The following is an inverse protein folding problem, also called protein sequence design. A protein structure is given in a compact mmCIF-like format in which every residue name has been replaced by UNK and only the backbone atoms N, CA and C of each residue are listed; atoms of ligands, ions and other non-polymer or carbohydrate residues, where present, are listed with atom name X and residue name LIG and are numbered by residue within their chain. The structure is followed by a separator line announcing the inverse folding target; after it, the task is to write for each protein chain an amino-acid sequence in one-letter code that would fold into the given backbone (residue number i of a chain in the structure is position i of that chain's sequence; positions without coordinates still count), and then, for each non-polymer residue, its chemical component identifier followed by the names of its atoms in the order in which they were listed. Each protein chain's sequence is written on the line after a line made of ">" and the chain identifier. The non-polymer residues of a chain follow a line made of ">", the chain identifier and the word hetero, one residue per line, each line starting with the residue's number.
data_IF_491990530752
#
_entry.id   IF_491990530752
#
_cell.length_a   1.000
_cell.length_b   1.000
_cell.length_c   1.000
_cell.angle_alpha   90.00
_cell.angle_beta   90.00
_cell.angle_gamma   90.00
#
_symmetry.space_group_name_H-M   'P 1'
#
loop_
_entity.id
_entity.type
_entity.pdbx_description
1 polymer ?
#
# COMPACT_ATOMS: atom_id res chain seq x y z
N UNK A 1 -9.81 56.70 -19.82
CA UNK A 1 -10.55 55.71 -18.44
C UNK A 1 -10.48 54.18 -19.20
N UNK A 2 -9.43 53.65 -20.05
CA UNK A 2 -9.85 52.19 -20.54
C UNK A 2 -8.21 51.38 -20.11
N UNK A 3 -7.60 52.12 -19.31
CA UNK A 3 -6.02 51.10 -18.65
C UNK A 3 -6.90 49.88 -17.71
N UNK A 4 -7.60 50.71 -16.87
CA UNK A 4 -7.88 49.84 -15.40
C UNK A 4 -8.61 48.27 -15.54
N UNK A 5 -9.33 48.82 -16.80
CA UNK A 5 -10.36 47.57 -17.11
C UNK A 5 -9.97 46.26 -17.19
N UNK A 6 -8.17 46.39 -17.91
CA UNK A 6 -7.25 44.82 -18.70
C UNK A 6 -6.76 44.52 -17.88
N UNK A 7 -6.06 45.11 -16.46
CA UNK A 7 -5.45 44.93 -15.27
C UNK A 7 -6.30 43.87 -14.46
N UNK A 8 -7.78 44.31 -14.25
CA UNK A 8 -8.86 43.62 -13.61
C UNK A 8 -9.28 41.77 -14.14
N UNK A 9 -8.95 42.08 -15.86
CA UNK A 9 -9.05 40.73 -16.43
C UNK A 9 -8.07 39.89 -16.25
N UNK A 10 -6.95 40.31 -15.98
CA UNK A 10 -5.61 39.30 -15.93
C UNK A 10 -5.32 38.87 -14.33
N UNK A 11 -5.60 39.88 -13.87
CA UNK A 11 -5.86 39.09 -11.97
C UNK A 11 -7.12 37.99 -11.81
N UNK A 12 -7.83 37.78 -12.58
CA UNK A 12 -9.32 36.86 -12.75
C UNK A 12 -9.04 35.54 -13.27
N UNK A 13 -7.46 35.65 -14.57
CA UNK A 13 -7.28 34.08 -14.82
C UNK A 13 -5.90 33.78 -14.17
N UNK A 14 -5.78 34.80 -13.16
CA UNK A 14 -4.30 33.71 -12.33
C UNK A 14 -5.38 33.05 -10.62
N UNK A 15 -6.23 32.70 -10.39
CA UNK A 15 -7.02 32.65 -9.48
C UNK A 15 -7.76 31.23 -10.25
N UNK A 16 -7.77 30.86 -11.31
CA UNK A 16 -8.19 29.25 -11.73
C UNK A 16 -7.02 28.17 -11.67
N UNK A 17 -6.22 28.67 -11.66
CA UNK A 17 -4.98 27.48 -11.31
C UNK A 17 -4.74 26.55 -10.28
N UNK A 18 -5.01 27.26 -8.91
CA UNK A 18 -5.16 26.42 -8.03
C UNK A 18 -5.86 25.48 -6.99
N UNK A 19 -6.44 24.79 -8.29
CA UNK A 19 -7.58 23.43 -8.37
C UNK A 19 -7.00 21.95 -8.79
N UNK A 20 -5.42 22.16 -9.19
CA UNK A 20 -5.36 20.84 -8.92
C UNK A 20 -5.30 19.91 -7.34
N UNK A 21 -6.46 19.63 -7.53
CA UNK A 21 -6.83 18.64 -6.20
C UNK A 21 -5.47 17.50 -6.24
N UNK A 22 -4.79 17.83 -5.43
CA UNK A 22 -3.64 16.26 -4.96
C UNK A 22 -4.93 14.81 -5.22
N UNK A 23 -4.76 14.55 -6.04
CA UNK A 23 -5.57 13.19 -5.90
C UNK A 23 -4.76 12.23 -4.62
N UNK A 24 -5.41 12.05 -3.59
CA UNK A 24 -5.18 11.52 -2.57
C UNK A 24 -5.18 10.03 -3.07
N UNK A 25 -4.10 9.24 -1.86
CA UNK A 25 -4.44 7.38 -2.33
C UNK A 25 -5.60 7.13 -2.55
N UNK A 26 -6.01 6.17 -3.10
CA UNK A 26 -7.36 5.48 -2.49
C UNK A 26 -6.98 4.36 -2.45
N UNK A 27 -7.81 4.16 -1.03
CA UNK A 27 -7.42 2.76 -0.31
C UNK A 27 -9.06 2.15 -0.60
N UNK A 28 -8.55 0.82 -1.05
CA UNK A 28 -9.64 0.00 -1.27
C UNK A 28 -10.13 -0.71 -0.20
N UNK A 29 -11.59 -1.79 -0.59
CA UNK A 29 -12.58 -2.59 0.37
C UNK A 29 -10.64 -3.40 1.65
N UNK A 30 -11.13 -3.37 2.57
CA UNK A 30 -10.01 -3.89 3.29
C UNK A 30 -11.23 -4.77 4.35
N UNK A 31 -10.13 -5.97 4.85
CA UNK A 31 -10.82 -6.88 5.53
C UNK A 31 -9.84 -7.48 6.54
N UNK A 32 -10.42 -7.75 7.89
CA UNK A 32 -9.59 -8.16 9.26
C UNK A 32 -9.64 -9.38 9.43
N UNK A 33 -8.64 -10.60 9.59
CA UNK A 33 -9.00 -11.81 10.53
C UNK A 33 -9.85 -11.35 11.74
N UNK A 34 -10.44 -12.04 12.18
CA UNK A 34 -11.48 -12.27 13.36
C UNK A 34 -10.00 -12.65 14.50
N UNK A 35 -8.96 -13.49 14.29
CA UNK A 35 -7.64 -13.49 14.87
C UNK A 35 -6.75 -12.38 14.79
N UNK A 36 -6.68 -11.18 14.02
CA UNK A 36 -6.21 -9.87 13.81
C UNK A 36 -6.03 -9.37 15.05
N UNK A 37 -4.57 -9.23 15.68
CA UNK A 37 -4.50 -8.25 17.31
C UNK A 37 -3.42 -7.72 16.67
N UNK A 38 -3.44 -5.98 17.15
CA UNK A 38 -2.12 -5.40 17.09
C UNK A 38 -1.27 -5.27 18.26
N UNK A 39 -1.70 -5.71 19.09
CA UNK A 39 -1.01 -5.84 20.10
C UNK A 39 -0.20 -7.27 20.31
N UNK A 40 -0.51 -8.13 19.33
CA UNK A 40 0.77 -9.35 18.46
C UNK A 40 1.69 -8.85 17.91
N UNK A 41 1.22 -8.13 16.91
CA UNK A 41 2.11 -7.29 15.81
C UNK A 41 2.51 -6.44 16.57
N UNK A 42 2.45 -5.50 17.33
CA UNK A 42 3.36 -5.19 18.02
C UNK A 42 4.28 -5.53 18.91
N UNK A 43 4.45 -6.60 19.39
CA UNK A 43 5.05 -7.18 20.38
C UNK A 43 5.86 -8.25 19.66
N UNK A 44 5.76 -8.84 18.18
CA UNK A 44 6.31 -9.50 17.32
C UNK A 44 7.57 -8.91 16.56
N UNK A 45 6.88 -7.43 16.39
CA UNK A 45 7.82 -6.48 15.48
C UNK A 45 8.59 -4.67 16.01
N UNK A 46 8.47 -4.50 17.34
CA UNK A 46 9.24 -4.11 17.74
C UNK A 46 10.83 -4.08 18.05
N UNK A 47 10.91 -3.07 17.63
CA UNK A 47 12.86 -2.99 17.91
C UNK A 47 13.50 -4.02 16.34
N UNK A 48 12.82 -5.01 15.88
CA UNK A 48 13.07 -5.77 14.68
C UNK A 48 12.72 -5.82 13.68
N UNK A 49 13.57 -6.73 12.48
CA UNK A 49 12.96 -6.50 11.17
C UNK A 49 12.06 -7.10 10.66
N UNK A 50 11.51 -6.24 9.93
CA UNK A 50 9.91 -6.92 9.28
C UNK A 50 10.08 -7.37 7.94
N UNK A 51 10.05 -8.40 7.66
CA UNK A 51 10.11 -8.68 6.20
C UNK A 51 9.11 -8.27 5.66
N UNK A 52 9.44 -7.45 4.55
CA UNK A 52 8.24 -7.10 3.01
C UNK A 52 8.70 -7.85 2.01
N UNK A 53 7.81 -8.55 1.00
CA UNK A 53 8.20 -8.98 -0.01
C UNK A 53 7.31 -8.43 -1.02
N UNK A 54 7.78 -7.77 -2.21
CA UNK A 54 8.04 -7.60 -3.19
C UNK A 54 7.41 -8.45 -4.41
N UNK A 55 6.14 -8.14 -4.95
CA UNK A 55 5.61 -9.06 -5.97
C UNK A 55 5.33 -8.46 -7.73
N UNK A 56 6.19 -8.38 -8.46
CA UNK A 56 5.78 -7.60 -9.99
C UNK A 56 6.65 -6.05 -9.73
N UNK A 57 6.23 -6.00 -10.82
CA UNK A 57 7.17 -4.02 -11.16
C UNK A 57 6.25 -3.60 -11.45
N UNK A 58 5.97 -2.48 -10.68
CA UNK A 58 4.54 -0.74 -11.05
C UNK A 58 5.37 0.10 -11.53
N UNK A 59 6.26 -0.05 -11.95
CA UNK A 59 7.10 0.95 -13.12
C UNK A 59 7.86 -0.16 -14.08
N UNK A 60 7.01 -0.40 -14.77
CA UNK A 60 7.71 -1.50 -16.04
C UNK A 60 8.88 -0.86 -16.82
N UNK A 61 9.04 0.41 -16.75
CA UNK A 61 10.11 1.29 -17.87
C UNK A 61 11.55 1.13 -16.86
N UNK A 62 11.90 0.90 -16.18
CA UNK A 62 12.56 1.08 -14.64
C UNK A 62 13.20 -0.83 -14.44
N UNK A 63 14.36 -0.84 -13.94
CA UNK A 63 14.66 -2.32 -13.54
C UNK A 63 14.03 -2.58 -12.62
N UNK A 64 13.70 -4.10 -11.79
CA UNK A 64 12.77 -4.22 -10.39
C UNK A 64 13.69 -4.03 -9.22
N UNK A 65 15.36 -4.33 -9.49
CA UNK A 65 16.01 -4.01 -8.32
C UNK A 65 16.30 -2.46 -8.14
N UNK A 66 15.95 -2.02 -8.47
CA UNK A 66 16.23 -0.51 -8.73
C UNK A 66 15.09 -0.08 -8.02
N UNK A 67 13.89 -0.45 -8.41
CA UNK A 67 12.49 0.10 -8.04
C UNK A 67 12.37 -0.58 -6.49
N UNK A 68 12.46 -1.79 -5.75
CA UNK A 68 12.75 -2.78 -4.56
C UNK A 68 13.63 -1.61 -4.05
N UNK A 69 14.93 -1.25 -4.40
CA UNK A 69 16.17 -0.33 -3.81
C UNK A 69 15.34 1.23 -3.10
N UNK A 70 14.84 1.91 -4.30
CA UNK A 70 14.27 3.10 -4.05
C UNK A 70 12.70 2.84 -2.98
N UNK A 71 11.97 2.41 -3.23
CA UNK A 71 10.70 1.49 -2.47
C UNK A 71 11.24 1.45 -0.94
N UNK A 72 12.44 0.58 -0.87
CA UNK A 72 11.86 0.75 0.65
C UNK A 72 12.26 1.80 1.52
N UNK A 73 13.16 2.63 1.63
CA UNK A 73 13.63 4.15 2.21
C UNK A 73 11.99 4.97 2.40
N UNK A 74 11.52 4.98 1.11
CA UNK A 74 9.82 5.46 0.98
C UNK A 74 9.09 4.55 2.01
N UNK A 75 9.26 3.19 2.03
CA UNK A 75 8.06 2.62 3.36
C UNK A 75 8.65 2.65 4.20
N UNK A 76 9.81 2.82 4.60
CA UNK A 76 10.67 2.72 5.95
C UNK A 76 10.21 4.37 6.64
N UNK A 77 10.23 5.30 5.75
CA UNK A 77 9.68 6.50 6.31
C UNK A 77 8.25 6.50 6.68
N UNK A 78 7.21 6.04 5.76
CA UNK A 78 5.98 5.85 6.01
C UNK A 78 5.38 5.03 7.05
N UNK A 79 6.35 4.05 7.69
CA UNK A 79 5.98 3.09 8.53
C UNK A 79 5.08 3.60 9.80
N UNK A 80 3.95 2.73 10.04
CA UNK A 80 3.49 2.95 11.64
C UNK A 80 4.24 2.67 12.84
N UNK A 81 3.79 2.93 13.75
CA UNK A 81 4.03 1.98 15.18
C UNK A 81 4.00 1.02 14.85
N UNK A 82 5.08 -0.17 15.21
CA UNK A 82 6.02 -0.03 16.44
C UNK A 82 7.38 0.40 15.59
N UNK A 83 8.44 0.62 16.28
CA UNK A 83 9.93 0.79 16.08
C UNK A 83 10.33 -0.57 15.15
N UNK A 84 9.65 -0.79 14.72
CA UNK A 84 10.20 -1.34 13.08
C UNK A 84 11.43 -1.06 11.82
N UNK A 85 12.08 -2.08 11.50
CA UNK A 85 12.52 -1.77 10.39
C UNK A 85 12.36 -2.89 9.11
N UNK A 86 11.71 -2.41 7.67
CA UNK A 86 11.44 -2.89 7.30
C UNK A 86 12.92 -3.68 6.07
N UNK A 87 12.71 -4.92 6.12
CA UNK A 87 13.69 -5.83 4.99
C UNK A 87 12.97 -5.98 3.85
N UNK A 88 13.81 -6.36 2.62
CA UNK A 88 13.32 -7.53 1.86
C UNK A 88 14.28 -8.89 2.06
N UNK A 89 15.17 -8.70 2.80
CA UNK A 89 16.04 -10.22 3.39
C UNK A 89 14.71 -10.97 3.81
N UNK A 90 14.75 -12.45 3.53
CA UNK A 90 14.27 -13.38 4.29
C UNK A 90 15.00 -13.41 5.45
N UNK A 91 14.17 -13.90 7.16
CA UNK A 91 14.99 -14.43 8.16
C UNK A 91 15.91 -15.91 7.85
N UNK A 92 16.85 -15.73 8.36
CA UNK A 92 17.73 -17.15 8.11
C UNK A 92 17.11 -18.36 8.79
N UNK A 93 16.38 -17.97 10.16
CA UNK A 93 15.20 -19.14 11.08
C UNK A 93 14.04 -18.14 10.53
N UNK A 94 12.78 -19.01 10.61
CA UNK A 94 11.48 -18.50 10.17
C UNK A 94 11.31 -18.43 11.48
N UNK A 95 10.89 -17.55 12.07
CA UNK A 95 10.31 -17.66 13.56
C UNK A 95 8.51 -18.30 13.57
N UNK A 96 8.42 -18.70 14.63
CA UNK A 96 6.88 -19.20 14.71
C UNK A 96 6.33 -18.07 15.96
N UNK A 97 4.96 -17.60 15.57
CA UNK A 97 4.73 -17.14 14.28
C UNK A 97 5.52 -16.15 13.40
N UNK A 98 5.85 -16.77 12.43
CA UNK A 98 5.96 -15.92 11.28
C UNK A 98 5.58 -15.02 10.60
N UNK A 99 5.74 -13.26 10.97
CA UNK A 99 4.94 -12.22 10.70
C UNK A 99 5.77 -11.41 9.11
N UNK A 100 5.01 -11.39 8.46
CA UNK A 100 4.78 -10.48 6.86
C UNK A 100 4.20 -9.86 6.31
N UNK A 101 4.36 -8.68 5.69
CA UNK A 101 3.66 -8.23 4.67
C UNK A 101 4.44 -8.19 3.03
N UNK A 102 3.17 -8.65 2.30
CA UNK A 102 3.19 -8.91 0.97
C UNK A 102 2.54 -8.10 0.07
N UNK A 103 3.49 -7.00 -0.83
CA UNK A 103 3.06 -6.28 -1.35
C UNK A 103 2.96 -7.00 -2.89
N UNK A 104 1.79 -6.80 -3.69
CA UNK A 104 1.54 -7.69 -5.12
C UNK A 104 1.53 -5.96 -5.57
N UNK A 105 2.08 -5.74 -6.81
CA UNK A 105 1.57 -4.93 -7.88
C UNK A 105 0.85 -5.47 -9.01
N UNK A 106 -0.11 -4.58 -9.05
CA UNK A 106 -0.70 -5.43 -10.30
C UNK A 106 -1.50 -6.46 -10.41
N UNK A 107 -1.93 -6.72 -8.96
CA UNK A 107 -2.43 -8.03 -8.93
C UNK A 107 -3.64 -8.64 -9.76
N UNK A 108 -3.37 -9.85 -9.74
CA UNK A 108 -4.53 -10.87 -10.66
C UNK A 108 -6.08 -10.23 -9.54
N UNK A 109 -7.12 -9.59 -10.20
CA UNK A 109 -8.58 -9.57 -9.46
C UNK A 109 -9.19 -10.50 -8.97
N UNK A 110 -8.75 -12.12 -9.32
CA UNK A 110 -9.36 -12.97 -8.30
C UNK A 110 -8.11 -13.87 -7.38
N UNK A 111 -7.11 -13.32 -7.25
CA UNK A 111 -6.61 -13.35 -6.21
C UNK A 111 -6.27 -13.24 -4.69
N UNK A 112 -7.00 -14.35 -3.75
CA UNK A 112 -7.67 -14.25 -2.36
C UNK A 112 -6.14 -14.29 -1.54
N UNK A 113 -6.12 -13.70 -0.36
CA UNK A 113 -5.22 -13.55 0.64
C UNK A 113 -4.67 -15.06 1.19
N UNK A 114 -5.69 -15.48 1.32
CA UNK A 114 -5.02 -16.97 1.86
C UNK A 114 -3.96 -17.69 1.21
N UNK A 115 -4.52 -17.45 -0.43
CA UNK A 115 -2.94 -18.02 -1.46
C UNK A 115 -2.07 -17.47 -1.56
N UNK A 116 -1.64 -15.58 -1.28
CA UNK A 116 -0.89 -14.57 -1.19
C UNK A 116 0.24 -15.63 -0.03
N UNK A 117 -0.88 -16.06 1.49
CA UNK A 117 0.25 -16.12 2.33
C UNK A 117 0.49 -17.32 2.21
N UNK A 118 -0.11 -18.09 0.95
CA UNK A 118 0.50 -19.62 1.04
C UNK A 118 1.41 -19.30 0.02
N UNK A 119 2.22 -18.35 -0.73
CA UNK A 119 2.78 -17.94 -1.69
C UNK A 119 2.43 -18.08 -2.76
N UNK A 120 1.32 -18.19 -3.69
CA UNK A 120 0.81 -18.01 -4.41
C UNK A 120 0.58 -16.47 -4.74
N UNK A 121 1.34 -15.77 -5.99
CA UNK A 121 1.01 -14.77 -7.05
C UNK A 121 1.03 -14.76 -8.22
N UNK A 122 -0.04 -13.95 -8.32
CA UNK A 122 -0.40 -13.51 -9.52
C UNK A 122 -0.53 -12.34 -10.21
N UNK A 123 -0.07 -11.42 -11.44
CA UNK A 123 -0.19 -10.23 -11.69
C UNK A 123 -0.45 -10.03 -13.16
N UNK A 124 -0.94 -9.13 -13.29
CA UNK A 124 -2.04 -8.72 -14.32
C UNK A 124 -0.77 -7.41 -15.17
N UNK A 125 -0.84 -7.15 -16.36
CA UNK A 125 -0.31 -5.85 -16.83
C UNK A 125 -0.68 -4.53 -15.92
N UNK A 126 -0.03 -3.63 -15.45
CA UNK A 126 -0.25 -2.28 -15.17
C UNK A 126 -0.46 -1.29 -16.27
N UNK A 127 -0.92 -0.17 -15.38
CA UNK A 127 -1.48 1.30 -16.70
C UNK A 127 -0.35 1.68 -16.21
N UNK A 128 -0.33 2.50 -17.57
CA UNK A 128 0.95 3.38 -17.12
C UNK A 128 0.98 4.69 -16.54
N UNK A 129 1.50 4.86 -15.79
CA UNK A 129 1.42 6.19 -14.84
C UNK A 129 0.23 6.14 -13.75
N UNK A 130 -0.09 4.31 -13.11
CA UNK A 130 -0.79 4.19 -11.90
C UNK A 130 0.01 2.89 -10.95
N UNK A 131 0.22 3.40 -9.72
CA UNK A 131 0.49 2.82 -8.90
C UNK A 131 -0.50 1.69 -8.47
N UNK A 132 -0.49 0.94 -8.45
CA UNK A 132 -1.66 -0.43 -7.91
C UNK A 132 -1.20 -1.43 -6.97
N UNK A 133 -1.47 -1.78 -6.12
CA UNK A 133 -0.70 -2.70 -4.94
C UNK A 133 -2.13 -3.81 -4.38
N UNK A 134 -1.88 -4.41 -4.14
CA UNK A 134 -2.50 -5.54 -3.19
C UNK A 134 -1.94 -5.37 -2.04
N UNK A 135 -2.08 -5.59 -0.60
CA UNK A 135 -1.21 -5.68 0.13
C UNK A 135 -2.12 -6.78 0.93
N UNK A 136 -1.10 -7.26 1.68
CA UNK A 136 -1.69 -9.10 2.55
C UNK A 136 -0.43 -8.96 3.77
N UNK A 137 -1.37 -8.51 5.24
CA UNK A 137 -0.35 -9.08 6.12
C UNK A 137 -0.77 -10.32 6.91
N UNK A 138 0.75 -11.03 7.01
CA UNK A 138 0.33 -12.62 6.79
C UNK A 138 1.11 -12.75 8.44
N UNK A 139 0.29 -13.81 9.02
CA UNK A 139 1.16 -14.73 9.91
C UNK A 139 1.24 -16.08 9.64
N UNK A 140 2.31 -16.92 9.59
CA UNK A 140 2.02 -17.52 8.83
C UNK A 140 1.62 -17.95 7.42
N UNK A 141 0.92 -18.85 7.44
CA UNK A 141 -0.33 -19.22 5.99
C UNK A 141 -1.60 -18.50 6.03
N UNK A 142 -1.51 -17.57 7.46
CA UNK A 142 -3.14 -17.16 7.42
C UNK A 142 -2.88 -15.72 6.92
N UNK A 143 -3.85 -14.84 6.29
CA UNK A 143 -4.18 -13.19 6.26
C UNK A 143 -4.85 -13.11 7.26
N UNK A 144 -3.89 -12.12 8.06
CA UNK A 144 -4.50 -10.82 9.04
C UNK A 144 -5.37 -9.95 8.59
N UNK A 145 -4.47 -8.88 7.48
CA UNK A 145 -5.49 -8.16 7.19
C UNK A 145 -5.16 -7.98 5.80
N UNK A 146 -5.93 -7.33 4.92
CA UNK A 146 -5.81 -7.05 3.33
C UNK A 146 -6.44 -5.94 3.18
N UNK A 147 -6.02 -5.08 1.90
CA UNK A 147 -6.56 -4.17 1.23
C UNK A 147 -6.25 -3.98 -0.10
N UNK A 148 -6.53 -3.42 -1.04
CA UNK A 148 -5.87 -2.65 -2.20
C UNK A 148 -5.73 -0.54 -1.97
N UNK A 149 -4.70 -0.60 -2.79
CA UNK A 149 -4.29 0.92 -2.81
C UNK A 149 -3.61 1.12 -4.22
N UNK A 150 -4.33 2.56 -4.70
CA UNK A 150 -3.57 2.95 -5.88
C UNK A 150 -3.43 4.31 -5.64
N UNK A 151 -2.74 5.02 -6.19
CA UNK A 151 -2.30 6.41 -6.65
C UNK A 151 -1.81 6.41 -7.85
N UNK A 152 -2.06 7.62 -8.70
CA UNK A 152 -1.06 8.07 -9.93
C UNK A 152 0.25 8.05 -9.49
N UNK A 153 1.28 7.48 -10.01
CA UNK A 153 2.86 7.72 -9.99
C UNK A 153 3.62 7.54 -10.86
N UNK A 154 4.26 8.04 -11.12
CA UNK A 154 5.59 8.32 -12.21
C UNK A 154 6.61 7.86 -11.95
N UNK A 155 7.24 6.82 -11.06
CA UNK A 155 8.28 6.59 -10.27
C UNK A 155 8.09 5.85 -8.95
N UNK A 156 9.20 5.35 -7.93
CA UNK A 156 8.97 5.09 -6.77
C UNK A 156 9.52 6.40 -5.61
N UNK A 157 10.23 7.30 -6.51
CA UNK A 157 10.44 8.23 -5.63
C UNK A 157 9.18 9.56 -5.37
N UNK A 158 8.12 9.06 -6.44
CA UNK A 158 7.55 10.35 -5.94
C UNK A 158 6.57 10.20 -5.23
N UNK A 159 6.28 11.67 -4.20
CA UNK A 159 6.01 11.93 -3.31
C UNK A 159 4.47 11.15 -2.65
N UNK A 160 3.84 11.16 -4.09
CA UNK A 160 2.29 10.49 -4.01
C UNK A 160 2.62 8.76 -3.63
N UNK A 161 3.79 8.60 -3.85
CA UNK A 161 4.26 6.82 -3.35
C UNK A 161 4.16 6.91 -1.65
N UNK A 162 5.29 7.71 -1.15
CA UNK A 162 5.39 8.01 0.25
C UNK A 162 3.59 8.34 1.02
N UNK A 163 2.56 8.92 0.29
CA UNK A 163 1.67 9.28 0.94
C UNK A 163 0.64 8.11 0.54
N UNK A 164 1.11 7.70 -0.26
CA UNK A 164 -0.32 5.91 -0.50
C UNK A 164 0.78 5.11 0.64
N UNK A 165 1.64 4.46 0.94
CA UNK A 165 2.22 4.28 1.95
C UNK A 165 2.09 4.63 2.95
N UNK A 166 1.56 5.80 3.64
CA UNK A 166 1.08 6.56 4.95
C UNK A 166 -0.18 5.95 4.92
N UNK A 167 -0.85 6.02 4.13
CA UNK A 167 -2.67 5.54 4.21
C UNK A 167 -2.91 3.89 4.19
N UNK A 168 -1.91 3.44 3.46
CA UNK A 168 -2.02 2.04 3.31
C UNK A 168 -1.56 1.27 4.62
N UNK A 169 -0.21 1.80 5.52
CA UNK A 169 0.02 1.23 7.14
C UNK A 169 -1.28 1.34 8.15
N UNK A 170 -1.63 2.55 7.80
CA UNK A 170 -2.57 3.08 8.75
C UNK A 170 -3.34 1.76 8.74
N UNK A 171 -3.62 1.16 7.63
CA UNK A 171 -5.08 0.60 7.38
C UNK A 171 -4.93 -0.86 7.63
N UNK A 172 -3.55 -1.24 7.03
CA UNK A 172 -3.03 -2.53 6.95
C UNK A 172 -2.96 -3.12 8.57
N UNK A 173 -1.88 -2.24 8.93
CA UNK A 173 -1.68 -2.39 10.79
C UNK A 173 -2.35 -1.73 11.75
N UNK A 174 -4.06 -1.41 11.69
CA UNK A 174 -4.27 -0.12 12.17
C UNK A 174 -4.45 -1.38 13.97
N UNK A 175 -4.56 -0.13 15.06
CA UNK A 175 -4.79 -0.25 16.52
C UNK A 175 -6.26 -0.98 16.88
N UNK A 176 -7.42 -0.26 15.82
CA UNK A 176 -8.41 -0.10 15.85
C UNK A 176 -9.72 -1.10 14.82
N UNK A 177 -9.53 -2.08 14.69
CA UNK A 177 -10.08 -2.69 13.15
C UNK A 177 -11.33 -2.61 13.21
N UNK A 178 -12.12 -2.40 12.25
CA UNK A 178 -13.45 -2.56 12.20
C UNK A 178 -13.60 -4.11 11.67
N UNK A 179 -14.34 -4.85 13.07
CA UNK A 179 -14.77 -6.29 12.34
C UNK A 179 -16.19 -6.27 11.93
N UNK A 180 -16.19 -6.16 10.74
CA UNK A 180 -17.77 -6.76 9.89
C UNK A 180 -18.61 -5.70 9.75
N UNK A 181 -18.18 -4.81 8.27
CA UNK A 181 -19.04 -4.11 7.31
C UNK A 181 -18.43 -4.37 6.18
N UNK A 182 -18.94 -5.38 5.65
CA UNK A 182 -18.34 -5.80 3.88
C UNK A 182 -19.56 -5.78 3.12
N UNK A 183 -19.96 -4.46 3.24
CA UNK A 183 -20.89 -3.62 2.58
C UNK A 183 -21.10 -3.75 1.04
N UNK A 184 -19.59 -4.33 1.12
CA UNK A 184 -18.65 -4.76 -0.71
C UNK A 184 -18.54 -6.46 -0.77
N UNK A 185 -19.25 -7.41 -1.34
CA UNK A 185 -19.16 -8.80 -1.12
C UNK A 185 -18.45 -8.50 -2.29
N UNK A 186 -16.61 -9.08 -2.05
CA UNK A 186 -16.37 -9.92 -3.07
C UNK A 186 -16.22 -11.50 -2.22
N UNK A 187 -17.18 -12.30 -2.98
CA UNK A 187 -17.75 -13.21 -2.32
C UNK A 187 -16.41 -13.98 -1.66
N UNK A 188 -16.84 -14.09 -0.46
CA UNK A 188 -16.20 -15.43 0.54
C UNK A 188 -16.96 -17.04 0.14
N UNK A 189 -15.76 -18.11 -0.39
CA UNK A 189 -16.55 -18.85 -0.96
C UNK A 189 -16.98 -19.10 0.77
N UNK A 190 -18.66 -19.84 0.48
CA UNK A 190 -19.34 -20.72 1.53
C UNK A 190 -18.44 -21.81 1.07
N UNK A 191 -17.84 -22.82 1.97
CA UNK A 191 -17.46 -24.44 1.63
C UNK A 191 -16.91 -24.88 0.77
#
# INVERSE_FOLDING_TARGET
>A
MRFKSKIVALLALLSLSACAASQGAIIGGTYYAVQYDFAEFFAATDGRNFQVILVGNPFPDMDPNTVARELLPVMQAAKPRPALTFTYDAPVERPRPYYRLVLIFNSAPDLGSYAVCNGTTRTTQGRPGLLYLYAVYCRNDQAMSETTAWIPATGPTDPRVGQLFRELFLVVFTDSPAYGRNLNGRGGMRN
#
